data_IF_226749813494
#
_entry.id   IF_226749813494
#
_cell.length_a   1.000
_cell.length_b   1.000
_cell.length_c   1.000
_cell.angle_alpha   90.00
_cell.angle_beta   90.00
_cell.angle_gamma   90.00
#
_symmetry.space_group_name_H-M   'P 1'
#
loop_
_entity.id
_entity.type
_entity.pdbx_description
1 polymer ?
#
# COMPACT_ATOMS: atom_id res chain seq x y z
N UNK A 1 -29.59 27.10 51.71
CA UNK A 1 -28.13 27.40 52.17
C UNK A 1 -28.06 26.32 51.22
N UNK A 2 -28.00 27.17 49.70
CA UNK A 2 -26.92 26.01 48.88
C UNK A 2 -26.96 26.92 47.48
N UNK A 3 -25.61 28.09 47.56
CA UNK A 3 -25.35 28.62 46.86
C UNK A 3 -23.86 29.40 46.69
N UNK A 4 -22.75 28.80 46.82
CA UNK A 4 -21.71 29.28 46.71
C UNK A 4 -20.88 28.29 46.13
N UNK A 5 -21.07 27.01 45.85
CA UNK A 5 -19.83 25.64 45.64
C UNK A 5 -20.38 25.19 43.81
N UNK A 6 -21.39 25.85 43.66
CA UNK A 6 -21.32 25.57 41.96
C UNK A 6 -20.88 26.75 40.56
N UNK A 7 -20.32 27.50 41.31
CA UNK A 7 -19.50 29.12 40.39
C UNK A 7 -18.06 28.27 40.83
N UNK A 8 -17.97 27.71 41.66
CA UNK A 8 -16.01 27.93 41.75
C UNK A 8 -15.85 26.44 40.45
N UNK A 9 -16.79 25.48 40.50
CA UNK A 9 -16.24 24.33 40.01
C UNK A 9 -16.11 24.78 38.08
N UNK A 10 -17.04 25.79 37.72
CA UNK A 10 -16.99 25.93 36.49
C UNK A 10 -15.85 26.61 36.16
N UNK A 11 -15.49 27.88 36.48
CA UNK A 11 -13.87 28.46 36.65
C UNK A 11 -12.67 27.45 36.46
N UNK A 12 -13.00 26.46 37.06
CA UNK A 12 -11.47 25.23 36.90
C UNK A 12 -11.23 25.21 35.76
N UNK A 13 -11.76 24.53 35.14
CA UNK A 13 -12.64 23.78 33.78
C UNK A 13 -12.12 24.51 32.15
N UNK A 14 -12.00 25.88 32.56
CA UNK A 14 -11.45 26.33 31.46
C UNK A 14 -10.11 26.94 31.27
N UNK A 15 -9.25 26.70 32.26
CA UNK A 15 -7.49 26.87 32.56
C UNK A 15 -6.75 26.04 32.01
N UNK A 16 -7.49 24.60 32.21
CA UNK A 16 -6.35 23.35 32.15
C UNK A 16 -6.29 23.05 30.34
N UNK A 17 -7.15 24.01 29.42
CA UNK A 17 -7.24 23.81 28.06
C UNK A 17 -6.37 24.52 26.81
N UNK A 18 -5.44 25.36 27.93
CA UNK A 18 -4.43 26.31 26.97
C UNK A 18 -2.97 25.55 27.03
N UNK A 19 -2.64 24.78 26.80
CA UNK A 19 -1.51 24.55 27.55
C UNK A 19 -0.39 23.28 26.64
N UNK A 20 -1.51 23.13 25.42
CA UNK A 20 -0.89 22.59 24.17
C UNK A 20 -1.00 23.12 22.88
N UNK A 21 -0.21 23.57 23.10
CA UNK A 21 0.27 24.31 21.05
C UNK A 21 1.96 25.17 21.31
N UNK A 22 2.41 23.42 21.33
CA UNK A 22 3.99 23.63 21.06
C UNK A 22 3.91 23.31 19.72
N UNK A 23 4.86 24.05 18.74
CA UNK A 23 4.69 23.79 17.88
C UNK A 23 5.76 22.85 16.95
N UNK A 24 5.19 22.47 16.13
CA UNK A 24 6.24 22.09 14.96
C UNK A 24 5.99 22.25 13.34
N UNK A 25 6.91 23.35 13.27
CA UNK A 25 7.30 24.04 12.01
C UNK A 25 8.00 22.77 11.62
N UNK A 26 7.96 22.32 10.17
CA UNK A 26 8.84 21.29 9.55
C UNK A 26 8.96 22.03 7.78
N UNK A 27 9.83 22.45 7.62
CA UNK A 27 10.26 23.12 6.14
C UNK A 27 10.63 21.86 5.36
N UNK A 28 10.13 21.52 4.61
CA UNK A 28 10.53 20.88 3.38
C UNK A 28 11.37 20.90 2.28
N UNK A 29 12.33 21.00 2.51
CA UNK A 29 13.44 21.53 1.31
C UNK A 29 13.19 20.37 0.37
N UNK A 30 13.51 21.11 -0.58
CA UNK A 30 13.19 20.54 -2.30
C UNK A 30 14.96 20.20 -2.21
N UNK A 31 14.78 19.03 -2.41
CA UNK A 31 16.04 18.04 -2.95
C UNK A 31 15.43 17.99 -4.43
N UNK A 32 16.12 18.86 -5.70
CA UNK A 32 16.74 18.34 -7.04
C UNK A 32 17.47 17.21 -6.95
N UNK A 33 16.82 16.75 -7.74
CA UNK A 33 18.21 15.47 -8.04
C UNK A 33 17.82 14.71 -9.07
N UNK A 34 19.10 15.08 -10.01
CA UNK A 34 19.13 15.17 -11.55
C UNK A 34 19.64 13.40 -11.16
N UNK A 35 18.58 13.09 -12.16
CA UNK A 35 18.33 11.42 -12.67
C UNK A 35 19.82 11.87 -13.75
N UNK A 36 20.84 10.39 -13.50
CA UNK A 36 21.24 9.88 -14.91
C UNK A 36 21.51 8.45 -13.97
N UNK A 37 20.58 7.63 -14.71
CA UNK A 37 20.99 6.05 -15.45
C UNK A 37 21.88 5.34 -14.32
N UNK A 38 21.11 4.55 -13.84
CA UNK A 38 20.98 2.73 -14.00
C UNK A 38 20.37 1.72 -13.22
N UNK A 39 19.78 0.58 -13.87
CA UNK A 39 18.76 -0.23 -13.51
C UNK A 39 19.81 -0.80 -12.62
N UNK A 40 19.49 -1.49 -11.14
CA UNK A 40 20.04 -2.26 -10.24
C UNK A 40 19.78 -2.05 -8.96
N UNK A 41 19.36 -2.49 -8.47
CA UNK A 41 18.80 -2.34 -7.30
C UNK A 41 17.49 -1.20 -6.93
N UNK A 42 16.48 -1.41 -6.79
CA UNK A 42 15.67 -0.99 -6.35
C UNK A 42 15.92 -1.25 -4.80
N UNK A 43 16.66 -0.17 -4.22
CA UNK A 43 18.30 -0.53 -2.98
C UNK A 43 16.71 -1.27 -1.84
N UNK A 44 17.48 -1.89 -1.15
CA UNK A 44 17.28 -2.02 0.26
C UNK A 44 16.65 -0.88 1.06
N UNK A 45 17.24 0.26 0.45
CA UNK A 45 17.49 1.70 1.26
C UNK A 45 15.71 1.93 1.05
N UNK A 46 15.01 1.62 0.28
CA UNK A 46 13.67 2.29 -0.16
C UNK A 46 13.10 0.87 0.74
N UNK A 47 12.90 -0.56 0.63
CA UNK A 47 12.41 -0.65 1.78
C UNK A 47 12.65 -0.56 3.28
N UNK A 48 13.51 -0.18 3.47
CA UNK A 48 13.96 0.25 4.89
C UNK A 48 13.04 1.67 5.40
N UNK A 49 12.54 2.40 4.60
CA UNK A 49 11.20 3.68 4.76
C UNK A 49 9.84 2.88 4.37
N UNK A 50 9.66 1.91 4.07
CA UNK A 50 8.54 1.42 3.78
C UNK A 50 7.94 0.56 5.39
N UNK A 51 6.44 0.61 5.41
CA UNK A 51 6.15 0.00 6.45
C UNK A 51 5.73 -1.48 6.02
N UNK A 52 6.37 -2.34 6.18
CA UNK A 52 6.25 -3.85 6.38
C UNK A 52 5.21 -4.76 7.14
N UNK A 53 4.04 -4.64 6.72
CA UNK A 53 3.03 -5.42 7.07
C UNK A 53 2.90 -6.71 7.05
N UNK A 54 1.65 -7.39 7.35
CA UNK A 54 1.72 -9.15 7.44
C UNK A 54 0.26 -9.10 7.71
N UNK A 55 -0.23 -10.31 6.80
CA UNK A 55 -1.14 -10.57 5.89
C UNK A 55 -1.84 -11.95 6.78
N UNK A 56 -2.96 -12.72 6.99
CA UNK A 56 -3.31 -13.65 6.88
C UNK A 56 -5.00 -14.16 6.31
N UNK A 57 -4.92 -15.16 5.21
CA UNK A 57 -5.78 -15.09 4.39
C UNK A 57 -5.56 -16.16 3.22
N UNK A 58 -6.85 -16.16 2.34
CA UNK A 58 -6.88 -17.24 1.09
C UNK A 58 -6.10 -16.72 0.00
N UNK A 59 -5.42 -17.18 -0.43
CA UNK A 59 -4.70 -16.54 -2.02
C UNK A 59 -5.60 -17.04 -3.02
N UNK A 60 -5.96 -16.22 -3.67
CA UNK A 60 -6.55 -16.68 -4.85
C UNK A 60 -5.64 -16.16 -6.45
N UNK A 61 -5.66 -17.25 -7.29
CA UNK A 61 -5.05 -17.04 -8.17
C UNK A 61 -6.32 -16.79 -9.79
N UNK A 62 -5.94 -15.73 -10.16
CA UNK A 62 -6.86 -15.46 -11.52
C UNK A 62 -6.09 -15.24 -12.96
N UNK A 63 -5.48 -16.29 -13.60
CA UNK A 63 -5.43 -15.93 -15.03
C UNK A 63 -6.00 -14.88 -15.21
N UNK A 64 -5.28 -13.84 -16.33
CA UNK A 64 -5.53 -12.78 -17.10
C UNK A 64 -4.86 -13.16 -18.49
N UNK A 65 -5.65 -13.86 -19.26
CA UNK A 65 -5.25 -14.39 -20.69
C UNK A 65 -4.61 -12.43 -21.22
N UNK A 66 -3.43 -12.50 -21.96
CA UNK A 66 -2.93 -10.99 -22.37
C UNK A 66 -3.90 -10.37 -23.21
N UNK A 67 -5.21 -10.12 -23.09
CA UNK A 67 -5.82 -9.13 -23.99
C UNK A 67 -6.05 -8.16 -22.73
N UNK A 68 -6.35 -7.02 -23.73
CA UNK A 68 -5.96 -5.46 -23.19
C UNK A 68 -7.27 -5.33 -22.07
N UNK A 69 -7.00 -5.83 -21.10
CA UNK A 69 -8.21 -5.78 -19.60
C UNK A 69 -7.81 -4.32 -19.21
N UNK A 70 -8.38 -3.95 -18.02
CA UNK A 70 -7.88 -2.74 -17.14
C UNK A 70 -7.10 -3.96 -16.35
N UNK A 71 -7.30 -4.73 -15.78
CA UNK A 71 -6.75 -5.53 -14.48
C UNK A 71 -5.48 -6.21 -15.56
N UNK A 72 -5.40 -6.45 -16.67
CA UNK A 72 -4.27 -6.93 -17.20
C UNK A 72 -2.72 -6.15 -16.67
N UNK A 73 -3.10 -4.74 -17.29
CA UNK A 73 -2.27 -3.42 -17.76
C UNK A 73 -2.07 -3.23 -15.84
N UNK A 74 -2.87 -3.52 -14.58
CA UNK A 74 -2.92 -3.07 -13.66
C UNK A 74 -1.81 -4.57 -12.59
N UNK A 75 -1.24 -5.22 -13.16
CA UNK A 75 -0.86 -6.48 -12.98
C UNK A 75 -1.66 -7.35 -11.96
N UNK A 76 -2.91 -7.04 -11.85
CA UNK A 76 -4.03 -7.70 -10.79
C UNK A 76 -4.19 -9.09 -10.84
N UNK A 77 -3.18 -9.91 -10.38
CA UNK A 77 -3.66 -11.70 -11.48
C UNK A 77 -3.61 -12.30 -10.03
N UNK A 78 -2.88 -11.89 -8.43
CA UNK A 78 -2.65 -12.19 -7.01
C UNK A 78 -3.92 -11.86 -6.33
N UNK A 79 -4.40 -12.45 -5.53
CA UNK A 79 -5.35 -11.63 -4.44
C UNK A 79 -5.43 -12.75 -2.91
N UNK A 80 -4.78 -11.78 -2.13
CA UNK A 80 -5.42 -11.89 -0.62
C UNK A 80 -6.54 -11.74 0.06
N UNK A 81 -7.85 -12.74 0.19
CA UNK A 81 -8.85 -12.49 0.75
C UNK A 81 -8.78 -12.53 2.50
N UNK A 82 -9.19 -11.48 2.87
CA UNK A 82 -8.00 -11.27 4.76
C UNK A 82 -9.86 -11.59 5.04
N UNK A 83 -11.20 -11.25 4.57
CA UNK A 83 -12.33 -11.04 5.26
C UNK A 83 -13.36 -11.67 4.00
N UNK A 84 -13.98 -13.01 4.24
CA UNK A 84 -14.48 -13.68 3.20
C UNK A 84 -15.93 -12.72 2.66
N UNK A 85 -16.26 -12.23 3.79
CA UNK A 85 -17.36 -11.40 3.52
C UNK A 85 -16.99 -9.69 2.62
N UNK A 86 -15.89 -9.64 2.43
CA UNK A 86 -15.43 -8.80 1.65
C UNK A 86 -15.04 -9.31 0.28
N UNK A 87 -15.49 -8.54 -0.96
CA UNK A 87 -15.39 -9.57 -2.11
C UNK A 87 -13.93 -8.50 -2.77
N UNK A 88 -13.76 -7.24 -1.92
CA UNK A 88 -12.25 -6.95 -2.51
C UNK A 88 -11.42 -7.79 -1.78
N UNK A 89 -9.90 -8.15 -2.28
CA UNK A 89 -9.01 -8.50 -2.02
C UNK A 89 -7.65 -7.86 -2.29
N UNK A 90 -7.01 -7.93 -1.12
CA UNK A 90 -5.38 -7.32 -1.64
C UNK A 90 -4.45 -7.90 -2.33
N UNK A 91 -3.93 -6.91 -3.35
CA UNK A 91 -3.30 -7.19 -4.98
C UNK A 91 -2.12 -7.42 -4.37
N UNK A 92 -1.11 -8.89 -4.86
CA UNK A 92 0.27 -9.55 -4.60
C UNK A 92 0.94 -9.42 -5.42
N UNK A 93 1.94 -8.63 -5.61
CA UNK A 93 3.15 -8.58 -6.45
C UNK A 93 4.55 -9.48 -6.24
N UNK A 94 4.63 -10.36 -7.17
CA UNK A 94 5.57 -11.33 -7.15
C UNK A 94 6.95 -10.27 -6.96
N UNK A 95 7.77 -11.29 -6.08
CA UNK A 95 9.95 -10.53 -5.80
C UNK A 95 10.24 -11.56 -6.43
N UNK A 96 11.68 -11.11 -6.20
CA UNK A 96 12.75 -12.05 -5.96
C UNK A 96 12.53 -13.16 -5.19
N UNK A 97 12.17 -13.16 -3.57
CA UNK A 97 12.09 -13.52 -2.96
C UNK A 97 10.64 -14.57 -2.65
N UNK A 98 9.54 -14.41 -3.54
CA UNK A 98 8.77 -15.17 -3.29
C UNK A 98 8.36 -15.32 -5.07
N UNK A 99 8.62 -15.90 -5.83
CA UNK A 99 8.33 -16.26 -7.38
C UNK A 99 6.54 -16.48 -7.48
N UNK A 100 6.50 -16.31 -9.05
CA UNK A 100 5.07 -16.23 -9.56
C UNK A 100 4.82 -17.58 -9.50
N UNK A 101 5.48 -18.44 -9.89
CA UNK A 101 5.47 -20.02 -9.81
C UNK A 101 4.98 -20.73 -8.01
N UNK A 102 5.18 -20.11 -6.76
CA UNK A 102 5.37 -19.95 -5.85
C UNK A 102 3.78 -19.76 -5.47
N UNK A 103 3.58 -18.55 -5.44
CA UNK A 103 2.01 -18.28 -5.61
C UNK A 103 1.18 -18.82 -6.28
N UNK A 104 1.67 -18.95 -7.30
CA UNK A 104 0.29 -20.14 -8.37
C UNK A 104 0.22 -21.40 -7.62
N UNK A 105 1.06 -22.45 -7.20
CA UNK A 105 1.17 -23.27 -6.15
C UNK A 105 0.04 -22.97 -5.21
N UNK A 106 0.38 -21.80 -3.98
CA UNK A 106 -0.62 -21.51 -3.15
C UNK A 106 -2.07 -21.08 -3.20
N UNK A 107 -2.39 -21.21 -4.81
CA UNK A 107 -3.81 -21.02 -4.73
C UNK A 107 -5.19 -21.96 -4.29
N UNK A 108 -5.81 -20.91 -4.01
CA UNK A 108 -7.36 -21.86 -3.05
C UNK A 108 -6.00 -22.32 -1.14
N UNK A 109 -5.42 -21.71 -0.94
CA UNK A 109 -4.42 -22.28 0.43
C UNK A 109 -4.92 -20.73 1.13
N UNK A 110 -5.03 -21.03 2.39
CA UNK A 110 -4.66 -20.22 3.71
C UNK A 110 -3.31 -19.60 4.23
N UNK A 111 -2.86 -18.71 3.70
CA UNK A 111 -1.18 -17.94 4.06
C UNK A 111 -1.50 -17.14 4.89
N UNK A 112 -0.01 -17.10 5.28
CA UNK A 112 0.32 -15.94 5.75
C UNK A 112 1.96 -14.98 5.29
N UNK A 113 1.41 -14.00 4.52
CA UNK A 113 2.22 -12.83 3.86
C UNK A 113 2.69 -11.66 4.60
N UNK A 114 3.90 -11.67 4.32
CA UNK A 114 4.87 -10.57 5.06
C UNK A 114 4.93 -9.79 3.53
N UNK A 115 4.41 -8.39 3.61
CA UNK A 115 4.42 -7.36 2.18
C UNK A 115 5.19 -5.85 3.01
N UNK A 116 5.06 -5.56 1.48
CA UNK A 116 5.63 -3.83 1.45
C UNK A 116 4.74 -3.42 0.28
N UNK A 117 3.81 -2.15 0.55
CA UNK A 117 2.68 -1.82 -0.36
C UNK A 117 3.77 -0.75 -1.43
N UNK A 118 3.58 -1.00 -2.50
CA UNK A 118 4.18 -0.24 -3.17
C UNK A 118 3.34 0.40 -4.46
N UNK A 119 3.17 2.06 -4.64
CA UNK A 119 2.85 2.36 -5.77
C UNK A 119 3.17 2.40 -7.00
N UNK A 120 1.60 2.01 -7.33
CA UNK A 120 2.21 2.24 -8.95
C UNK A 120 2.19 3.34 -9.65
N UNK A 121 2.70 3.35 -10.89
CA UNK A 121 3.86 4.23 -11.52
C UNK A 121 2.86 4.73 -13.31
N UNK A 122 2.66 5.72 -13.50
CA UNK A 122 2.37 5.88 -14.67
C UNK A 122 3.16 5.70 -15.90
N UNK A 123 3.18 4.48 -16.76
CA UNK A 123 4.00 3.92 -17.78
C UNK A 123 3.80 5.49 -18.87
N UNK A 124 4.90 5.35 -19.81
CA UNK A 124 4.86 5.92 -20.91
C UNK A 124 4.35 5.28 -22.45
N UNK A 125 3.24 5.57 -22.99
CA UNK A 125 2.75 5.17 -24.14
C UNK A 125 3.33 5.00 -24.60
N UNK A 126 4.69 5.78 -24.91
CA UNK A 126 5.41 5.69 -26.26
C UNK A 126 6.51 4.12 -26.31
N UNK A 127 6.48 3.78 -24.95
CA UNK A 127 7.24 2.47 -24.30
C UNK A 127 6.50 1.68 -24.50
N UNK A 128 5.60 1.24 -23.79
CA UNK A 128 4.41 0.19 -23.14
C UNK A 128 3.02 0.44 -23.91
N UNK A 129 2.38 -0.43 -24.33
CA UNK A 129 1.14 -0.22 -24.30
C UNK A 129 0.39 -0.57 -23.19
N UNK A 130 -0.71 0.14 -22.45
CA UNK A 130 -1.53 0.97 -21.96
C UNK A 130 -2.99 0.94 -21.56
N UNK A 131 -3.80 1.54 -20.45
CA UNK A 131 -5.06 1.95 -21.00
C UNK A 131 -4.87 3.08 -21.21
N UNK A 132 -5.42 3.68 -20.80
CA UNK A 132 -5.56 5.58 -21.02
C UNK A 132 -6.94 5.98 -20.05
N UNK A 133 -6.72 7.21 -18.91
CA UNK A 133 -7.71 7.98 -18.57
C UNK A 133 -8.28 8.76 -19.36
N UNK A 134 -9.16 9.68 -18.94
CA UNK A 134 -10.21 10.76 -19.72
C UNK A 134 -9.43 11.62 -20.12
N UNK A 135 -8.03 11.95 -19.50
CA UNK A 135 -6.97 12.94 -20.43
C UNK A 135 -6.13 12.52 -21.41
N UNK A 136 -6.45 11.08 -21.62
CA UNK A 136 -5.19 10.77 -22.73
C UNK A 136 -4.32 9.79 -22.13
N UNK A 137 -4.05 9.83 -20.78
CA UNK A 137 -2.64 9.15 -20.27
C UNK A 137 -2.80 7.77 -19.86
N UNK A 138 -1.58 7.29 -19.72
CA UNK A 138 -1.99 5.58 -19.11
C UNK A 138 -2.44 5.74 -17.70
N UNK A 139 -3.24 5.08 -17.71
CA UNK A 139 -3.14 4.50 -16.30
C UNK A 139 -2.05 3.99 -15.07
N UNK A 140 -2.12 4.62 -13.52
CA UNK A 140 -0.73 4.06 -13.00
C UNK A 140 -1.21 2.75 -13.50
N UNK A 141 0.21 1.69 -13.21
CA UNK A 141 0.11 0.20 -12.60
C UNK A 141 0.73 -0.24 -11.80
N UNK A 142 0.74 -1.37 -11.36
CA UNK A 142 1.73 -2.47 -10.58
C UNK A 142 1.77 -1.92 -9.41
N UNK A 143 0.42 -0.93 -8.75
CA UNK A 143 -0.20 -0.84 -7.24
C UNK A 143 -0.62 -2.15 -6.87
N UNK A 144 0.85 -2.18 -5.49
CA UNK A 144 -0.42 -3.60 -4.48
C UNK A 144 1.19 -3.84 -3.55
N UNK A 145 0.60 -5.19 -3.11
CA UNK A 145 1.78 -5.80 -2.16
C UNK A 145 2.79 -6.34 -2.14
N UNK A 146 3.91 -5.72 -2.67
CA UNK A 146 5.08 -6.74 -3.06
C UNK A 146 5.86 -7.33 -1.58
N UNK A 147 5.79 -8.66 -1.79
CA UNK A 147 5.99 -9.97 -1.83
C UNK A 147 7.65 -10.52 -0.48
N UNK A 148 7.47 -10.33 0.89
CA UNK A 148 8.76 -10.73 1.13
C UNK A 148 8.71 -11.78 1.37
N UNK A 149 7.43 -12.55 1.91
CA UNK A 149 7.86 -13.94 2.45
C UNK A 149 5.98 -14.18 1.74
N UNK A 150 5.94 -15.91 2.21
CA UNK A 150 4.60 -16.30 2.19
C UNK A 150 4.85 -17.73 2.92
N UNK A 151 4.13 -18.10 3.62
CA UNK A 151 4.11 -19.33 4.17
C UNK A 151 2.46 -20.09 4.53
N UNK A 152 2.75 -21.06 4.15
CA UNK A 152 1.01 -21.53 4.40
C UNK A 152 0.71 -21.66 6.53
N UNK A 153 -0.56 -21.40 6.28
CA UNK A 153 -1.33 -21.30 7.44
C UNK A 153 -1.98 -23.17 7.98
N UNK A 154 -1.26 -23.29 8.94
CA UNK A 154 -1.91 -24.84 9.43
C UNK A 154 -3.13 -24.75 10.20
#
# INVERSE_FOLDING_TARGET
MVDSISRKIILIYCIILSLFCWSCHQTQENINLSNNSNNQEISDELIKTQKIETFEGKLLYKEITPVRSVRYYQGHEFFLITNPESLRGLILIPSEKVSHSQLVLFHNKEVKITAVYVTGTRPSPEKNPCTLDIDGQCLPQGDGYLLLSILLKD
#
